data_IF_870034750638
#
_entry.id   IF_870034750638
#
_cell.length_a   1.000
_cell.length_b   1.000
_cell.length_c   1.000
_cell.angle_alpha   90.00
_cell.angle_beta   90.00
_cell.angle_gamma   90.00
#
_symmetry.space_group_name_H-M   'P 1'
#
loop_
_entity.id
_entity.type
_entity.pdbx_description
1 polymer ?
#
# COMPACT_ATOMS: atom_id res chain seq x y z
N UNK A 1 -8.56 25.29 -17.71
CA UNK A 1 -8.50 24.18 -18.47
C UNK A 1 -8.88 23.59 -17.48
N UNK A 2 -8.01 22.63 -16.40
CA UNK A 2 -8.06 21.63 -15.67
C UNK A 2 -9.28 21.84 -14.35
N UNK A 3 -9.90 22.06 -14.15
CA UNK A 3 -11.82 22.84 -13.51
C UNK A 3 -12.54 22.11 -14.62
N UNK A 4 -12.21 22.88 -15.90
CA UNK A 4 -13.47 22.65 -16.70
C UNK A 4 -13.51 21.22 -17.59
N UNK A 5 -12.19 20.71 -17.46
CA UNK A 5 -12.09 19.13 -17.84
C UNK A 5 -12.65 18.53 -16.80
N UNK A 6 -12.45 18.88 -15.53
CA UNK A 6 -13.02 17.56 -14.29
C UNK A 6 -14.51 17.91 -14.34
N UNK A 7 -15.20 18.99 -14.78
CA UNK A 7 -16.60 19.42 -14.53
C UNK A 7 -17.05 18.63 -15.93
N UNK A 8 -16.18 18.53 -16.88
CA UNK A 8 -17.08 17.76 -18.34
C UNK A 8 -17.05 16.18 -17.87
N UNK A 9 -15.93 15.82 -17.02
CA UNK A 9 -15.63 14.35 -16.74
C UNK A 9 -16.73 13.92 -15.36
N UNK A 10 -17.08 14.86 -14.76
CA UNK A 10 -17.68 15.13 -13.77
C UNK A 10 -19.28 14.31 -13.97
N UNK A 11 -19.64 15.29 -15.84
CA UNK A 11 -20.72 15.90 -16.46
C UNK A 11 -20.94 13.98 -17.32
N UNK A 12 -20.13 13.89 -18.02
CA UNK A 12 -19.62 12.58 -19.01
C UNK A 12 -19.81 11.19 -19.11
N UNK A 13 -18.79 11.15 -17.62
CA UNK A 13 -18.40 9.76 -16.68
C UNK A 13 -19.18 9.71 -15.85
N UNK A 14 -19.55 7.98 -15.43
CA UNK A 14 -20.24 7.39 -14.64
C UNK A 14 -19.12 7.85 -13.73
N UNK A 15 -20.11 8.25 -12.26
CA UNK A 15 -19.76 8.29 -10.72
C UNK A 15 -19.21 6.63 -10.72
N UNK A 16 -17.91 6.73 -10.39
CA UNK A 16 -16.93 5.38 -10.05
C UNK A 16 -15.83 5.67 -8.54
N UNK A 17 -16.35 4.15 -8.00
CA UNK A 17 -15.33 4.67 -6.85
C UNK A 17 -13.65 4.60 -7.26
N UNK A 18 -12.85 4.33 -6.65
CA UNK A 18 -11.47 4.33 -7.00
C UNK A 18 -10.71 3.12 -7.75
N UNK A 19 -10.34 3.11 -8.62
CA UNK A 19 -9.53 1.81 -9.45
C UNK A 19 -9.16 0.66 -8.91
N UNK A 20 -9.25 -0.27 -8.66
CA UNK A 20 -8.89 -1.54 -8.03
C UNK A 20 -7.84 -2.08 -8.58
N UNK A 21 -8.23 -2.49 -9.91
CA UNK A 21 -7.67 -3.33 -10.87
C UNK A 21 -6.99 -2.58 -11.56
N UNK A 22 -6.04 -3.24 -12.65
CA UNK A 22 -5.24 -1.70 -13.62
C UNK A 22 -6.20 -1.97 -15.03
N UNK A 23 -7.51 -3.17 -14.91
CA UNK A 23 -8.23 -3.10 -16.01
C UNK A 23 -8.78 -2.49 -15.97
N UNK A 24 -9.73 -1.84 -14.24
CA UNK A 24 -10.93 -0.87 -14.18
C UNK A 24 -9.55 0.52 -14.90
N UNK A 25 -8.37 0.61 -14.32
CA UNK A 25 -7.65 1.99 -14.75
C UNK A 25 -7.63 2.22 -16.15
N UNK A 26 -7.55 0.45 -17.10
CA UNK A 26 -7.38 0.88 -18.17
C UNK A 26 -8.72 1.31 -18.86
N UNK A 27 -9.87 0.92 -18.55
CA UNK A 27 -11.00 1.30 -19.09
C UNK A 27 -11.25 2.47 -18.50
N UNK A 28 -10.74 3.00 -17.63
CA UNK A 28 -11.39 4.30 -17.07
C UNK A 28 -10.63 5.33 -18.09
N UNK A 29 -9.09 5.16 -18.10
CA UNK A 29 -8.48 5.57 -19.06
C UNK A 29 -9.33 5.85 -20.52
N UNK A 30 -9.58 4.68 -21.28
CA UNK A 30 -10.43 4.68 -22.64
C UNK A 30 -11.86 5.79 -22.53
N UNK A 31 -12.72 5.99 -21.34
CA UNK A 31 -13.46 6.24 -20.71
C UNK A 31 -13.15 7.99 -21.27
N UNK A 32 -12.49 8.35 -20.59
CA UNK A 32 -11.79 10.12 -20.77
C UNK A 32 -11.39 10.44 -22.08
N UNK A 33 -10.73 9.37 -22.52
CA UNK A 33 -10.17 9.44 -24.05
C UNK A 33 -11.47 9.74 -24.68
N UNK A 34 -12.47 8.87 -24.70
CA UNK A 34 -13.82 8.47 -25.71
C UNK A 34 -14.65 10.08 -24.98
N UNK A 35 -14.76 10.51 -23.83
CA UNK A 35 -15.52 11.83 -23.44
C UNK A 35 -14.82 12.93 -24.14
N UNK A 36 -13.48 13.09 -23.89
CA UNK A 36 -12.46 14.11 -24.54
C UNK A 36 -12.87 14.87 -25.81
N UNK A 37 -12.78 13.53 -26.65
CA UNK A 37 -13.13 13.42 -28.02
C UNK A 37 -14.82 13.63 -28.30
N UNK A 38 -15.28 13.25 -27.37
CA UNK A 38 -16.85 13.43 -27.77
C UNK A 38 -17.07 15.41 -27.24
N UNK A 39 -16.11 15.70 -26.47
CA UNK A 39 -16.50 17.39 -26.16
C UNK A 39 -16.00 18.12 -27.33
N UNK A 40 -14.67 17.32 -28.12
CA UNK A 40 -14.05 18.08 -29.06
C UNK A 40 -14.93 18.51 -30.33
N UNK A 41 -15.40 17.14 -30.66
CA UNK A 41 -16.07 17.07 -31.58
C UNK A 41 -17.67 17.60 -31.38
N UNK A 42 -17.95 17.85 -30.30
CA UNK A 42 -19.49 18.18 -30.21
C UNK A 42 -19.06 19.74 -29.94
N UNK A 43 -18.02 20.36 -29.42
CA UNK A 43 -17.95 21.78 -29.56
C UNK A 43 -17.62 22.26 -30.82
N UNK A 44 -17.06 21.59 -32.04
CA UNK A 44 -16.82 21.96 -33.34
C UNK A 44 -18.30 21.81 -34.29
N UNK A 45 -18.68 20.61 -33.61
CA UNK A 45 -20.18 20.51 -34.81
C UNK A 45 -21.51 20.84 -34.16
N UNK A 46 -21.48 21.05 -32.65
CA UNK A 46 -22.68 21.71 -32.54
C UNK A 46 -23.01 23.12 -33.18
N UNK A 47 -21.93 23.78 -32.86
CA UNK A 47 -22.28 25.57 -33.37
C UNK A 47 -22.79 25.48 -35.07
N UNK A 48 -22.20 24.02 -36.13
CA UNK A 48 -22.39 24.34 -37.15
C UNK A 48 -23.63 23.49 -37.59
N UNK A 49 -24.15 23.03 -36.87
CA UNK A 49 -25.42 22.04 -37.43
C UNK A 49 -26.53 22.61 -37.24
N UNK A 50 -26.87 23.47 -36.96
CA UNK A 50 -27.81 24.93 -37.28
C UNK A 50 -27.73 25.36 -38.64
N UNK A 51 -26.31 25.95 -39.36
CA UNK A 51 -25.98 26.28 -40.71
C UNK A 51 -26.32 24.88 -41.10
N UNK A 52 -26.24 23.68 -41.04
CA UNK A 52 -26.34 22.50 -41.82
C UNK A 52 -27.97 22.17 -41.98
N UNK A 53 -28.49 22.31 -40.78
CA UNK A 53 -29.64 22.10 -41.13
C UNK A 53 -30.59 23.06 -41.76
N UNK A 54 -30.65 24.76 -41.30
CA UNK A 54 -31.48 25.38 -41.81
C UNK A 54 -31.10 26.58 -43.01
N UNK A 55 -29.64 26.39 -43.12
CA UNK A 55 -29.35 27.08 -44.22
C UNK A 55 -28.44 26.56 -45.53
N UNK A 56 -29.01 25.60 -45.62
CA UNK A 56 -28.38 24.89 -46.88
C UNK A 56 -29.80 24.48 -47.75
N UNK A 57 -30.11 25.68 -48.89
CA UNK A 57 -31.06 25.32 -49.75
C UNK A 57 -30.80 24.83 -50.48
N UNK A 58 -29.14 24.58 -51.51
CA UNK A 58 -28.98 24.10 -52.48
C UNK A 58 -28.67 21.90 -52.21
N UNK A 59 -28.53 21.73 -50.78
CA UNK A 59 -28.57 20.00 -50.84
C UNK A 59 -29.74 19.75 -49.73
N UNK A 60 -30.69 19.58 -50.95
CA UNK A 60 -32.10 18.56 -49.76
C UNK A 60 -31.44 17.70 -48.85
N UNK A 61 -30.18 16.72 -49.14
CA UNK A 61 -29.87 15.47 -48.29
C UNK A 61 -29.40 16.23 -46.81
N UNK A 62 -28.60 17.73 -46.80
CA UNK A 62 -28.04 18.01 -45.19
C UNK A 62 -28.97 18.35 -44.06
N UNK A 63 -30.29 18.64 -44.08
CA UNK A 63 -30.65 18.77 -43.05
C UNK A 63 -30.74 16.94 -42.19
N UNK A 64 -31.32 16.19 -42.89
CA UNK A 64 -31.63 14.66 -42.45
C UNK A 64 -30.18 14.39 -42.48
N UNK A 65 -29.30 14.08 -42.91
CA UNK A 65 -27.84 14.34 -42.51
C UNK A 65 -27.24 14.89 -41.08
N UNK A 66 -27.40 16.63 -41.22
CA UNK A 66 -27.31 17.29 -39.56
C UNK A 66 -28.34 16.34 -38.49
N UNK A 67 -28.97 15.98 -38.59
CA UNK A 67 -30.16 15.47 -37.45
C UNK A 67 -29.47 14.05 -36.77
N UNK A 68 -29.12 12.98 -37.75
CA UNK A 68 -28.72 11.84 -37.77
C UNK A 68 -27.58 11.78 -36.73
N UNK A 69 -26.48 12.68 -37.35
CA UNK A 69 -25.24 13.37 -37.05
C UNK A 69 -25.57 13.79 -35.27
N UNK A 70 -26.15 14.67 -34.89
CA UNK A 70 -26.76 15.06 -33.84
C UNK A 70 -27.17 14.30 -32.61
N UNK A 71 -28.53 12.79 -33.15
CA UNK A 71 -28.62 11.95 -32.68
C UNK A 71 -27.78 10.86 -32.56
N UNK A 72 -26.57 9.83 -33.10
CA UNK A 72 -25.51 9.63 -33.14
C UNK A 72 -24.72 10.11 -32.17
N UNK A 73 -24.30 11.70 -31.97
CA UNK A 73 -23.56 12.50 -30.77
C UNK A 73 -24.23 12.33 -29.53
N UNK A 74 -25.66 12.36 -29.29
CA UNK A 74 -26.24 11.71 -28.24
C UNK A 74 -26.16 11.37 -27.92
N UNK A 75 -26.65 10.32 -28.65
CA UNK A 75 -26.35 8.49 -27.88
C UNK A 75 -25.13 8.16 -27.73
N UNK A 76 -23.72 8.75 -28.36
CA UNK A 76 -22.55 8.98 -27.49
C UNK A 76 -22.64 8.89 -26.31
N UNK A 77 -22.90 10.59 -26.27
CA UNK A 77 -23.04 10.76 -24.77
C UNK A 77 -23.92 10.53 -23.93
N UNK A 78 -24.82 9.45 -24.64
CA UNK A 78 -25.93 8.50 -22.92
C UNK A 78 -25.08 7.31 -22.73
N UNK A 79 -24.51 6.86 -23.79
CA UNK A 79 -24.02 5.53 -23.80
C UNK A 79 -22.65 5.55 -22.88
N UNK A 80 -21.91 6.58 -22.78
CA UNK A 80 -21.03 7.02 -22.35
C UNK A 80 -20.76 7.30 -21.02
N UNK A 81 -22.29 8.11 -20.56
CA UNK A 81 -22.37 8.37 -18.97
C UNK A 81 -23.17 6.87 -18.39
N UNK A 82 -23.70 6.04 -19.47
CA UNK A 82 -23.72 4.72 -19.07
C UNK A 82 -22.62 3.60 -18.66
N UNK A 83 -21.51 4.33 -19.21
CA UNK A 83 -20.14 3.12 -18.90
C UNK A 83 -19.93 2.23 -19.79
N UNK A 84 -20.77 2.32 -21.09
CA UNK A 84 -20.70 1.79 -22.34
C UNK A 84 -19.96 2.15 -23.27
N UNK A 85 -18.56 2.24 -22.40
CA UNK A 85 -17.65 3.02 -23.13
C UNK A 85 -17.44 2.45 -24.86
N UNK A 86 -17.37 1.17 -25.52
CA UNK A 86 -16.88 0.99 -26.37
C UNK A 86 -18.54 0.92 -27.44
N UNK A 87 -19.80 0.96 -27.14
CA UNK A 87 -21.07 1.41 -27.73
C UNK A 87 -20.63 3.06 -28.23
N UNK A 88 -20.45 3.77 -26.76
CA UNK A 88 -19.91 5.17 -27.10
C UNK A 88 -18.98 6.02 -28.33
N UNK A 89 -17.77 4.77 -28.50
CA UNK A 89 -16.87 5.30 -29.07
C UNK A 89 -17.35 4.29 -30.58
N UNK A 90 -18.00 3.88 -30.59
CA UNK A 90 -18.37 3.29 -32.02
C UNK A 90 -19.82 3.90 -32.44
N UNK A 91 -20.76 4.61 -31.68
CA UNK A 91 -21.22 6.06 -32.37
C UNK A 91 -20.49 6.81 -32.47
N UNK A 92 -19.22 7.33 -32.52
CA UNK A 92 -18.31 8.63 -32.64
C UNK A 92 -17.86 8.01 -33.92
N UNK A 93 -17.18 7.35 -33.92
CA UNK A 93 -16.70 6.75 -35.43
C UNK A 93 -17.91 6.45 -36.36
N UNK A 94 -19.01 5.81 -36.16
CA UNK A 94 -20.46 5.86 -36.87
C UNK A 94 -20.74 7.23 -37.38
N UNK A 95 -20.22 8.26 -36.26
CA UNK A 95 -21.20 9.69 -36.81
C UNK A 95 -19.98 9.90 -38.02
N UNK A 96 -18.55 9.59 -37.90
CA UNK A 96 -17.80 10.32 -38.97
C UNK A 96 -18.22 9.66 -40.34
N UNK A 97 -18.09 8.08 -40.37
CA UNK A 97 -18.91 7.53 -41.07
C UNK A 97 -20.11 7.95 -41.88
N UNK A 98 -21.07 8.12 -41.23
CA UNK A 98 -22.56 8.56 -41.72
C UNK A 98 -22.30 10.23 -41.96
N UNK A 99 -21.55 11.03 -41.70
CA UNK A 99 -21.27 11.94 -42.12
C UNK A 99 -20.75 12.78 -43.11
N UNK A 100 -20.02 11.81 -43.28
CA UNK A 100 -18.63 11.54 -44.90
C UNK A 100 -19.76 11.08 -46.21
N UNK A 101 -20.20 9.39 -45.70
CA UNK A 101 -20.95 8.57 -46.31
C UNK A 101 -22.06 8.72 -46.93
N UNK A 102 -22.59 9.63 -46.27
CA UNK A 102 -24.12 10.04 -45.71
C UNK A 102 -24.15 11.16 -47.42
N UNK A 103 -22.88 12.24 -47.27
CA UNK A 103 -22.86 13.31 -48.37
C UNK A 103 -22.18 13.07 -49.63
N UNK A 104 -21.48 11.92 -49.38
CA UNK A 104 -20.89 11.34 -50.80
C UNK A 104 -21.84 10.39 -51.62
N UNK A 105 -22.79 9.67 -50.96
CA UNK A 105 -23.98 9.06 -51.49
C UNK A 105 -25.35 9.55 -52.16
N UNK A 106 -25.50 11.17 -51.19
CA UNK A 106 -26.65 11.97 -52.10
C UNK A 106 -26.54 12.89 -53.29
N UNK A 107 -25.09 13.34 -53.02
CA UNK A 107 -24.76 14.39 -54.02
C UNK A 107 -23.96 13.05 -55.45
N UNK A 108 -23.91 13.58 -56.59
CA UNK A 108 -23.43 12.52 -57.35
C UNK A 108 -21.82 12.76 -57.39
N UNK A 109 -20.89 11.77 -57.16
CA UNK A 109 -19.70 11.93 -57.27
C UNK A 109 -19.13 12.71 -58.48
N UNK A 110 -18.37 13.91 -58.17
CA UNK A 110 -17.31 14.89 -58.72
C UNK A 110 -16.21 14.71 -58.28
N UNK A 111 -15.25 15.05 -58.49
CA UNK A 111 -13.75 14.98 -58.74
C UNK A 111 -13.30 16.02 -57.65
N UNK A 112 -13.90 17.24 -57.50
CA UNK A 112 -14.05 17.83 -56.20
C UNK A 112 -14.34 17.25 -54.83
N UNK A 113 -15.33 15.94 -55.06
CA UNK A 113 -15.46 15.20 -53.57
C UNK A 113 -14.59 14.12 -53.22
N UNK A 114 -13.78 13.93 -54.10
CA UNK A 114 -12.57 12.80 -53.86
C UNK A 114 -11.90 13.03 -52.94
N UNK A 115 -11.42 14.17 -52.47
CA UNK A 115 -10.87 14.25 -51.13
C UNK A 115 -11.28 14.12 -50.09
N UNK A 116 -13.13 14.05 -49.88
CA UNK A 116 -13.61 13.51 -48.59
C UNK A 116 -13.05 11.80 -48.44
N UNK A 117 -13.13 10.97 -49.18
CA UNK A 117 -12.23 9.63 -48.94
C UNK A 117 -11.16 9.42 -48.14
N UNK A 118 -10.34 10.42 -48.33
CA UNK A 118 -9.12 10.91 -47.36
C UNK A 118 -9.82 10.94 -46.01
N UNK A 119 -11.09 11.74 -45.60
CA UNK A 119 -11.52 12.11 -43.92
C UNK A 119 -12.10 10.96 -43.60
N UNK A 120 -12.20 9.55 -44.16
CA UNK A 120 -12.47 7.85 -43.68
C UNK A 120 -11.28 7.51 -42.83
N UNK A 121 -10.27 8.23 -43.06
CA UNK A 121 -8.82 8.09 -42.33
C UNK A 121 -9.04 8.60 -40.34
N UNK A 122 -10.15 9.74 -40.69
CA UNK A 122 -10.14 9.91 -39.19
C UNK A 122 -11.23 8.74 -38.34
N UNK A 123 -12.02 8.08 -39.18
CA UNK A 123 -12.74 7.09 -38.52
C UNK A 123 -11.97 5.80 -38.27
N UNK A 124 -11.08 5.59 -38.54
CA UNK A 124 -10.02 4.71 -38.60
C UNK A 124 -8.93 4.95 -37.39
N UNK A 125 -8.68 6.21 -37.32
CA UNK A 125 -7.78 6.78 -36.41
C UNK A 125 -8.72 6.76 -34.64
N UNK A 126 -9.69 7.37 -35.14
CA UNK A 126 -10.85 7.19 -33.83
C UNK A 126 -10.77 5.63 -33.33
N UNK A 127 -11.40 4.70 -34.22
CA UNK A 127 -11.47 3.29 -33.69
C UNK A 127 -10.18 2.63 -33.13
N UNK A 128 -8.89 3.05 -33.92
CA UNK A 128 -8.15 2.79 -32.79
C UNK A 128 -7.35 3.51 -31.81
N UNK A 129 -7.78 4.24 -31.87
CA UNK A 129 -7.21 5.12 -30.29
C UNK A 129 -8.41 5.06 -29.47
N UNK A 130 -10.18 4.80 -29.30
CA UNK A 130 -11.13 4.83 -28.74
C UNK A 130 -11.63 3.25 -28.47
N UNK A 131 -10.93 2.28 -29.19
CA UNK A 131 -11.39 0.84 -29.03
C UNK A 131 -10.47 0.16 -29.06
N UNK A 132 -10.62 -1.21 -28.99
CA UNK A 132 -9.55 -2.08 -28.98
C UNK A 132 -9.17 -2.24 -30.37
N UNK A 133 -7.69 -2.18 -30.16
CA UNK A 133 -6.31 -1.68 -31.79
C UNK A 133 -7.28 -2.80 -32.92
N UNK A 134 -7.73 -3.86 -32.71
CA UNK A 134 -8.15 -4.55 -34.07
C UNK A 134 -9.22 -3.64 -34.70
N UNK A 135 -10.21 -3.01 -33.90
CA UNK A 135 -11.17 -1.83 -34.83
C UNK A 135 -10.79 -1.16 -35.48
N UNK A 136 -9.46 -0.68 -35.79
CA UNK A 136 -9.01 0.15 -36.80
C UNK A 136 -8.79 -0.55 -37.93
N UNK A 137 -8.36 -1.97 -37.70
CA UNK A 137 -8.38 -2.76 -39.32
C UNK A 137 -10.16 -2.96 -39.77
N UNK A 138 -11.07 -3.09 -38.85
CA UNK A 138 -12.09 -3.67 -39.22
C UNK A 138 -12.50 -2.70 -40.05
N UNK A 139 -12.59 -1.33 -39.13
CA UNK A 139 -13.19 0.06 -39.64
C UNK A 139 -12.42 0.49 -40.66
N UNK A 140 -11.37 0.28 -40.97
CA UNK A 140 -10.22 0.64 -42.23
C UNK A 140 -10.65 -0.20 -43.46
N UNK A 141 -10.94 -1.97 -42.97
CA UNK A 141 -11.89 -2.48 -44.48
C UNK A 141 -13.40 -1.92 -44.82
N UNK A 142 -14.36 -1.40 -43.71
CA UNK A 142 -15.31 -1.27 -44.25
C UNK A 142 -15.46 -0.29 -44.94
N UNK A 143 -14.47 1.21 -44.46
CA UNK A 143 -14.27 2.16 -45.09
C UNK A 143 -14.09 1.66 -46.58
N UNK A 144 -13.11 0.91 -47.24
CA UNK A 144 -12.49 0.45 -48.11
C UNK A 144 -13.79 -0.34 -48.69
N UNK A 145 -14.59 -0.91 -48.17
CA UNK A 145 -16.14 -1.30 -48.29
C UNK A 145 -17.14 -0.38 -49.09
N UNK A 146 -17.20 0.95 -48.12
CA UNK A 146 -17.90 1.70 -48.16
C UNK A 146 -17.44 2.50 -49.26
N UNK A 147 -16.11 2.92 -49.50
CA UNK A 147 -15.54 3.87 -50.78
C UNK A 147 -16.09 2.84 -52.27
N UNK A 148 -15.98 1.68 -52.39
CA UNK A 148 -16.12 0.84 -53.14
C UNK A 148 -17.67 0.99 -53.58
N UNK A 149 -18.50 0.78 -52.75
CA UNK A 149 -19.73 0.43 -53.24
C UNK A 149 -20.20 2.01 -53.54
N UNK A 150 -19.96 2.95 -52.81
CA UNK A 150 -20.23 4.22 -53.20
C UNK A 150 -19.40 4.66 -55.14
N UNK A 151 -18.60 4.42 -55.16
CA UNK A 151 -17.76 4.49 -56.87
C UNK A 151 -19.07 3.44 -57.68
N UNK A 152 -19.39 2.71 -57.22
CA UNK A 152 -20.30 1.58 -58.21
C UNK A 152 -21.37 2.42 -58.48
N UNK A 153 -22.48 2.42 -56.77
CA UNK A 153 -23.83 2.75 -57.23
C UNK A 153 -23.98 4.11 -57.20
N UNK A 154 -23.59 5.07 -56.52
CA UNK A 154 -23.67 6.63 -57.07
C UNK A 154 -23.90 7.46 -57.92
N UNK A 155 -24.63 7.84 -58.74
CA UNK A 155 -24.60 8.47 -59.76
C UNK A 155 -23.09 9.70 -60.07
N UNK A 156 -22.56 9.61 -61.50
CA UNK A 156 -21.18 10.06 -61.42
C UNK A 156 -21.44 11.26 -62.55
N UNK A 157 -20.67 12.12 -62.07
CA UNK A 157 -20.91 13.59 -63.18
C UNK A 157 -20.06 13.16 -64.53
N UNK A 158 -20.20 14.10 -65.51
CA UNK A 158 -19.65 14.05 -66.62
C UNK A 158 -18.00 13.94 -66.70
N UNK A 159 -17.39 14.85 -65.75
CA UNK A 159 -16.31 15.30 -65.03
C UNK A 159 -15.64 13.81 -64.36
N UNK A 160 -16.05 13.30 -63.46
CA UNK A 160 -15.82 12.00 -62.92
C UNK A 160 -16.46 10.75 -64.12
N UNK A 161 -17.23 10.91 -64.64
CA UNK A 161 -16.99 9.78 -66.11
C UNK A 161 -15.71 10.06 -67.48
N UNK A 162 -15.39 11.07 -67.48
CA UNK A 162 -14.30 10.82 -68.60
C UNK A 162 -13.04 11.17 -68.09
N UNK A 163 -12.70 11.46 -66.20
CA UNK A 163 -11.53 10.95 -65.64
C UNK A 163 -11.60 9.15 -65.79
N UNK A 164 -12.26 8.89 -65.43
CA UNK A 164 -13.04 6.81 -65.11
C UNK A 164 -11.81 6.52 -66.96
N UNK A 165 -13.22 7.07 -68.16
CA UNK A 165 -12.63 7.15 -69.47
C UNK A 165 -11.14 7.43 -69.87
N UNK A 166 -10.66 8.28 -69.08
CA UNK A 166 -9.46 8.43 -69.13
C UNK A 166 -7.90 7.53 -68.75
N UNK A 167 -8.43 6.63 -68.05
CA UNK A 167 -8.10 5.74 -67.02
C UNK A 167 -7.24 5.67 -65.53
N UNK A 168 -8.05 7.03 -64.91
CA UNK A 168 -7.79 7.61 -64.13
C UNK A 168 -7.70 6.81 -62.52
N UNK A 169 -8.53 6.04 -63.01
CA UNK A 169 -9.28 4.88 -62.03
C UNK A 169 -8.28 4.27 -60.57
N UNK A 170 -6.90 4.57 -61.37
CA UNK A 170 -5.63 4.38 -60.13
C UNK A 170 -5.97 5.38 -58.94
N UNK A 171 -5.97 6.60 -59.41
CA UNK A 171 -5.90 7.99 -58.36
C UNK A 171 -7.33 7.86 -57.82
N UNK A 172 -8.81 7.41 -58.55
CA UNK A 172 -9.68 8.03 -58.36
C UNK A 172 -10.32 6.32 -57.19
N UNK A 173 -9.94 5.62 -56.99
CA UNK A 173 -10.53 4.43 -56.37
C UNK A 173 -8.91 3.63 -55.69
N UNK A 174 -7.55 3.16 -56.42
CA UNK A 174 -6.80 2.45 -55.84
C UNK A 174 -6.34 3.24 -54.81
N UNK A 175 -6.06 4.63 -54.74
CA UNK A 175 -4.99 5.31 -54.07
C UNK A 175 -5.77 5.89 -52.77
N UNK A 176 -7.35 6.12 -52.56
CA UNK A 176 -7.58 6.08 -51.64
C UNK A 176 -8.15 4.81 -50.05
N UNK A 177 -8.49 3.84 -51.26
CA UNK A 177 -8.10 2.01 -50.51
C UNK A 177 -7.04 2.29 -50.10
N UNK A 178 -5.85 2.41 -50.72
CA UNK A 178 -4.61 2.15 -50.00
C UNK A 178 -4.00 2.95 -48.84
N UNK A 179 -4.66 3.84 -49.21
CA UNK A 179 -4.47 4.72 -47.90
C UNK A 179 -4.99 4.58 -46.75
N UNK A 180 -6.49 4.22 -47.08
CA UNK A 180 -6.82 3.64 -45.90
C UNK A 180 -6.18 2.27 -45.10
N UNK A 181 -6.18 0.87 -46.03
CA UNK A 181 -5.29 0.39 -45.49
C UNK A 181 -3.93 0.32 -44.75
N UNK A 182 -3.43 1.29 -45.29
CA UNK A 182 -1.93 1.66 -44.66
C UNK A 182 -1.95 2.35 -43.28
N UNK A 183 -3.48 3.60 -43.42
CA UNK A 183 -3.56 3.81 -42.18
C UNK A 183 -4.02 3.16 -40.83
N UNK A 184 -5.44 2.12 -41.04
CA UNK A 184 -5.84 1.19 -40.42
C UNK A 184 -4.51 -0.02 -39.75
N UNK A 185 -3.25 -0.52 -40.80
CA UNK A 185 -2.63 -1.12 -40.69
C UNK A 185 -1.76 -0.31 -39.70
N UNK A 186 -1.27 0.50 -39.60
CA UNK A 186 -0.09 1.94 -39.43
C UNK A 186 -0.69 1.86 -37.53
N UNK A 187 -1.74 2.60 -37.55
CA UNK A 187 -3.20 2.57 -36.32
C UNK A 187 -2.77 1.46 -35.44
N UNK A 188 -3.07 0.68 -36.22
CA UNK A 188 -3.47 -0.85 -35.17
C UNK A 188 -1.99 -1.46 -34.83
N UNK A 189 -0.81 -1.07 -35.38
CA UNK A 189 0.50 -1.50 -35.05
C UNK A 189 0.53 -0.52 -34.02
N UNK A 190 0.68 0.62 -34.15
CA UNK A 190 1.40 1.82 -32.95
C UNK A 190 0.79 1.26 -31.89
N UNK A 191 -1.08 1.59 -32.23
CA UNK A 191 -1.99 0.95 -30.59
C UNK A 191 -1.71 -0.27 -30.19
N UNK A 192 -1.42 -0.83 -30.52
CA UNK A 192 -1.01 -2.19 -29.94
C UNK A 192 0.38 -2.33 -29.29
N UNK A 193 1.60 -1.69 -29.81
CA UNK A 193 2.46 -1.50 -29.04
C UNK A 193 2.15 -0.44 -27.89
N UNK A 194 1.83 0.49 -28.26
CA UNK A 194 1.60 1.30 -26.95
C UNK A 194 0.86 0.43 -26.17
N UNK A 195 -0.06 0.20 -26.06
CA UNK A 195 -0.88 -0.66 -25.26
C UNK A 195 -0.17 -1.72 -24.68
N UNK A 196 1.14 -2.36 -24.97
CA UNK A 196 2.09 -3.26 -24.39
C UNK A 196 3.05 -2.41 -23.74
N UNK A 197 3.51 -1.01 -24.29
CA UNK A 197 4.52 -0.32 -23.63
C UNK A 197 3.70 -0.06 -21.97
N UNK A 198 2.48 0.63 -22.03
CA UNK A 198 1.61 0.93 -20.99
C UNK A 198 1.51 -0.44 -20.06
N UNK A 199 1.57 -1.27 -20.52
CA UNK A 199 1.09 -2.90 -19.51
C UNK A 199 2.81 -2.92 -18.88
N UNK A 200 3.98 -3.06 -19.96
CA UNK A 200 5.17 -2.97 -18.73
C UNK A 200 5.27 -1.79 -18.19
N UNK A 201 5.50 -0.92 -18.40
CA UNK A 201 5.40 0.52 -17.41
C UNK A 201 4.72 0.34 -16.24
N UNK A 202 3.27 -0.26 -16.33
CA UNK A 202 2.51 -0.44 -15.19
C UNK A 202 3.09 -1.58 -14.04
N UNK A 203 3.47 -2.41 -14.61
CA UNK A 203 4.29 -3.76 -14.11
C UNK A 203 5.47 -3.57 -13.64
N UNK A 204 5.68 -2.37 -14.26
CA UNK A 204 7.23 -2.01 -13.56
C UNK A 204 7.51 -1.12 -12.19
N UNK A 205 5.96 -0.07 -12.52
CA UNK A 205 5.65 0.60 -11.36
C UNK A 205 5.36 -0.38 -10.15
N UNK A 206 4.69 -1.40 -10.31
CA UNK A 206 4.29 -2.52 -8.96
C UNK A 206 5.14 -3.02 -8.62
N UNK A 207 5.89 -3.38 -9.60
CA UNK A 207 7.43 -4.35 -8.94
C UNK A 207 8.48 -3.13 -8.10
N UNK A 208 8.32 -1.86 -8.58
CA UNK A 208 9.23 -1.01 -7.61
C UNK A 208 8.49 -0.67 -6.21
N UNK A 209 6.96 -0.55 -6.20
CA UNK A 209 6.36 -0.81 -5.08
C UNK A 209 6.28 -1.82 -3.75
N UNK A 210 6.41 -2.66 -4.43
CA UNK A 210 6.69 -4.27 -4.19
C UNK A 210 7.79 -4.29 -3.78
N UNK A 211 9.15 -3.81 -4.17
CA UNK A 211 10.65 -3.62 -3.75
C UNK A 211 10.36 -2.76 -2.35
N UNK A 212 9.91 -1.82 -2.39
CA UNK A 212 10.31 -0.79 -1.63
C UNK A 212 9.33 -1.43 -0.24
N UNK A 213 7.99 -2.06 -0.62
CA UNK A 213 7.71 -2.78 0.62
C UNK A 213 8.43 -4.07 1.33
N UNK A 214 9.23 -4.90 0.45
CA UNK A 214 9.94 -5.67 0.82
C UNK A 214 11.44 -4.58 1.31
N UNK A 215 11.93 -3.83 0.71
CA UNK A 215 12.89 -3.52 1.43
C UNK A 215 12.74 -2.72 2.94
N UNK A 216 11.11 -2.51 3.25
CA UNK A 216 11.02 -2.24 4.12
C UNK A 216 10.84 -3.06 5.43
N UNK A 217 10.36 -4.49 5.16
CA UNK A 217 9.94 -5.35 5.93
C UNK A 217 11.74 -5.85 6.51
N UNK A 218 12.69 -5.83 5.05
CA UNK A 218 14.02 -6.47 5.51
C UNK A 218 15.01 -5.51 6.16
N UNK A 219 14.03 -4.19 6.34
CA UNK A 219 14.75 -3.42 7.60
C UNK A 219 14.68 -3.80 8.73
N UNK A 220 12.98 -3.96 9.05
CA UNK A 220 12.48 -4.22 10.32
C UNK A 220 13.06 -5.41 11.21
N UNK A 221 12.97 -6.68 9.89
CA UNK A 221 13.98 -7.39 10.43
C UNK A 221 15.18 -7.51 11.19
N UNK A 222 15.88 -6.79 10.28
CA UNK A 222 17.20 -6.70 10.76
C UNK A 222 17.26 -5.80 11.72
N UNK A 223 16.44 -4.51 11.89
CA UNK A 223 16.73 -3.96 13.09
C UNK A 223 16.32 -5.34 14.52
N UNK A 224 15.27 -5.88 14.34
CA UNK A 224 14.87 -6.73 15.38
C UNK A 224 15.79 -8.13 15.98
N UNK A 225 16.41 -8.38 14.54
CA UNK A 225 17.38 -9.56 14.92
C UNK A 225 19.09 -8.25 15.69
N UNK A 226 19.28 -7.56 15.34
CA UNK A 226 20.00 -6.57 16.00
C UNK A 226 19.87 -6.56 17.61
N UNK A 227 18.33 -6.14 17.65
CA UNK A 227 18.33 -5.94 19.04
C UNK A 227 18.10 -7.29 19.84
N UNK A 228 17.71 -8.32 18.92
CA UNK A 228 17.87 -9.66 19.85
C UNK A 228 19.11 -10.21 20.21
N UNK A 229 20.20 -9.76 18.93
CA UNK A 229 21.32 -10.29 19.68
C UNK A 229 22.30 -9.42 20.78
N UNK A 230 22.15 -7.81 20.55
CA UNK A 230 22.17 -7.36 21.79
C UNK A 230 21.49 -7.52 23.19
N UNK A 231 20.64 -8.00 22.88
CA UNK A 231 19.93 -8.80 24.15
C UNK A 231 20.54 -9.53 24.78
N UNK A 232 20.94 -10.91 24.13
CA UNK A 232 21.35 -12.05 24.22
C UNK A 232 23.15 -11.62 24.36
N UNK A 233 23.71 -10.90 24.20
CA UNK A 233 24.95 -10.20 24.46
C UNK A 233 24.95 -10.23 25.70
N UNK A 234 23.95 -9.01 26.25
CA UNK A 234 24.02 -8.62 27.82
C UNK A 234 23.52 -9.92 28.98
N UNK A 235 22.28 -10.57 28.16
CA UNK A 235 22.20 -11.77 29.05
C UNK A 235 23.30 -13.02 29.76
N UNK A 236 24.30 -12.97 28.21
CA UNK A 236 25.05 -13.54 28.20
C UNK A 236 26.81 -13.13 28.93
N UNK A 237 27.03 -11.87 29.20
CA UNK A 237 27.71 -11.40 30.03
C UNK A 237 27.36 -11.09 31.34
N UNK A 238 26.08 -11.19 31.76
CA UNK A 238 26.12 -11.06 32.63
C UNK A 238 26.03 -12.27 33.28
N UNK A 239 25.41 -13.62 32.81
CA UNK A 239 25.66 -14.96 33.17
C UNK A 239 27.36 -15.32 33.47
N UNK A 240 27.92 -14.82 32.92
CA UNK A 240 29.50 -15.08 32.44
C UNK A 240 30.40 -14.72 34.12
N UNK A 241 29.25 -13.14 34.39
CA UNK A 241 29.52 -12.40 35.80
C UNK A 241 29.53 -13.47 36.86
N UNK A 242 28.20 -13.13 36.77
CA UNK A 242 27.36 -14.90 37.65
C UNK A 242 28.24 -15.66 38.23
N UNK A 243 28.67 -16.48 37.02
CA UNK A 243 29.38 -17.89 37.08
C UNK A 243 31.27 -17.64 37.75
N UNK A 244 31.46 -16.20 37.76
CA UNK A 244 32.54 -15.67 38.61
C UNK A 244 32.33 -15.06 39.89
N UNK A 245 31.35 -15.20 40.48
CA UNK A 245 30.05 -15.13 41.82
C UNK A 245 30.14 -14.17 41.97
N UNK A 246 29.87 -12.92 41.24
CA UNK A 246 29.42 -11.95 41.49
C UNK A 246 27.36 -12.04 41.07
N UNK A 247 27.00 -11.76 42.15
CA UNK A 247 25.77 -12.41 42.36
C UNK A 247 24.76 -10.68 42.12
N UNK A 248 25.60 -9.73 42.77
CA UNK A 248 24.68 -8.58 42.40
C UNK A 248 24.20 -8.07 41.04
N UNK A 249 25.23 -8.55 40.18
CA UNK A 249 24.43 -8.44 38.80
C UNK A 249 23.21 -8.51 38.56
N UNK A 250 22.94 -7.41 37.52
CA UNK A 250 21.15 -7.88 36.86
C UNK A 250 21.64 -7.93 35.66
N UNK A 251 20.27 -8.02 34.82
CA UNK A 251 20.39 -8.35 32.90
C UNK A 251 19.49 -7.00 33.13
N UNK A 252 19.98 -5.67 32.53
CA UNK A 252 18.42 -4.82 32.40
C UNK A 252 18.83 -4.02 31.03
N UNK A 253 17.84 -4.76 30.76
CA UNK A 253 17.19 -4.99 29.09
C UNK A 253 16.18 -3.73 29.42
N UNK A 254 15.77 -3.00 28.10
CA UNK A 254 14.71 -2.12 28.23
C UNK A 254 13.33 -2.50 28.25
N UNK A 255 11.97 -2.10 28.81
CA UNK A 255 10.50 -2.53 28.62
C UNK A 255 9.92 -3.09 27.61
N UNK A 256 10.67 -2.60 26.25
CA UNK A 256 10.26 -2.58 25.23
C UNK A 256 10.83 -3.64 23.94
N UNK A 257 11.94 -3.69 25.32
CA UNK A 257 12.71 -5.16 24.29
C UNK A 257 12.23 -6.66 24.38
N UNK A 258 12.47 -7.06 23.27
CA UNK A 258 11.93 -9.31 23.34
C UNK A 258 12.21 -9.88 24.26
N UNK A 259 13.63 -9.84 24.59
CA UNK A 259 14.13 -10.35 25.42
C UNK A 259 13.80 -9.97 27.35
N UNK A 260 13.20 -8.92 27.25
CA UNK A 260 12.31 -8.29 28.55
C UNK A 260 12.29 -9.16 29.79
N UNK A 261 11.10 -10.22 28.95
CA UNK A 261 10.18 -11.34 30.12
C UNK A 261 11.26 -12.87 30.56
N UNK A 262 12.56 -12.61 29.56
CA UNK A 262 13.47 -13.47 29.88
C UNK A 262 14.23 -13.04 30.95
N UNK A 263 15.00 -11.48 30.61
CA UNK A 263 15.83 -11.11 31.65
C UNK A 263 14.98 -11.02 33.29
N UNK A 264 13.62 -10.56 32.89
CA UNK A 264 13.02 -10.63 34.66
C UNK A 264 13.14 -11.96 34.88
N UNK A 265 13.04 -13.03 34.19
CA UNK A 265 12.69 -14.54 35.04
C UNK A 265 13.98 -15.02 35.70
N UNK A 266 15.24 -14.17 34.93
CA UNK A 266 16.42 -14.55 35.26
C UNK A 266 16.97 -13.96 36.81
N UNK A 267 16.64 -12.38 36.58
CA UNK A 267 16.65 -11.66 37.37
C UNK A 267 16.21 -12.07 39.09
N UNK A 268 14.67 -12.53 38.64
CA UNK A 268 14.16 -13.27 39.71
C UNK A 268 14.82 -14.63 40.04
N UNK A 269 15.22 -15.46 39.51
CA UNK A 269 16.24 -16.64 39.69
C UNK A 269 17.47 -16.25 40.67
N UNK A 270 18.28 -14.88 39.94
CA UNK A 270 19.32 -14.60 40.95
C UNK A 270 19.17 -13.62 41.86
N UNK A 271 18.34 -12.70 42.10
CA UNK A 271 17.71 -12.66 43.96
C UNK A 271 17.01 -13.90 44.57
N UNK A 272 16.75 -14.78 44.20
CA UNK A 272 16.70 -16.48 45.15
C UNK A 272 18.06 -16.79 45.09
N UNK A 273 18.99 -16.90 44.47
CA UNK A 273 20.07 -17.56 44.82
C UNK A 273 20.97 -16.65 45.73
N UNK A 274 21.07 -15.08 45.49
CA UNK A 274 22.01 -14.40 46.40
C UNK A 274 21.20 -14.67 47.47
N UNK A 275 19.51 -14.99 47.72
CA UNK A 275 19.26 -14.62 49.39
C UNK A 275 19.76 -16.02 49.47
N UNK A 276 19.31 -17.28 49.15
CA UNK A 276 20.10 -18.69 49.44
C UNK A 276 21.45 -18.02 49.43
N UNK A 277 22.37 -17.84 48.61
CA UNK A 277 23.61 -17.72 49.66
C UNK A 277 24.26 -16.66 50.89
N UNK A 278 23.85 -15.55 50.71
CA UNK A 278 23.15 -14.79 52.29
C UNK A 278 22.86 -15.71 53.44
N UNK A 279 21.52 -16.56 53.19
CA UNK A 279 20.70 -17.45 54.13
C UNK A 279 22.40 -18.42 54.44
N UNK A 280 22.90 -19.40 53.41
CA UNK A 280 24.05 -20.35 54.04
C UNK A 280 25.02 -19.28 54.40
N UNK A 281 25.67 -18.44 54.22
CA UNK A 281 26.80 -17.55 54.59
C UNK A 281 26.26 -17.26 56.19
N UNK A 282 24.96 -16.51 56.48
CA UNK A 282 24.81 -16.52 57.44
C UNK A 282 24.55 -17.48 58.78
N UNK A 283 23.69 -18.29 58.00
CA UNK A 283 23.96 -20.04 58.84
C UNK A 283 25.21 -20.76 59.81
N UNK A 284 26.49 -20.22 58.26
CA UNK A 284 27.89 -20.74 58.54
C UNK A 284 28.49 -19.44 59.93
N UNK A 285 28.02 -18.04 59.70
CA UNK A 285 28.73 -17.23 60.73
C UNK A 285 27.99 -17.74 61.95
N UNK A 286 26.71 -18.00 61.67
CA UNK A 286 25.93 -18.63 63.28
C UNK A 286 26.14 -19.58 63.92
N UNK A 287 26.47 -20.65 62.80
CA UNK A 287 26.82 -21.64 63.92
C UNK A 287 28.77 -21.66 63.89
N UNK A 288 29.60 -20.95 63.62
CA UNK A 288 30.80 -20.17 63.91
C UNK A 288 30.81 -19.16 65.51
N UNK A 289 29.73 -18.72 65.20
CA UNK A 289 29.19 -18.29 66.85
C UNK A 289 28.86 -18.66 67.70
N UNK A 290 28.55 -19.94 67.24
CA UNK A 290 27.43 -21.33 68.46
C UNK A 290 28.80 -21.82 69.09
N UNK A 291 29.60 -22.43 68.08
CA UNK A 291 30.41 -22.82 68.82
C UNK A 291 31.64 -22.01 69.80
N UNK A 292 31.96 -20.96 69.68
CA UNK A 292 32.94 -19.88 70.57
C UNK A 292 31.85 -19.22 71.54
N UNK A 293 30.12 -19.27 71.59
CA UNK A 293 29.59 -18.95 72.66
C UNK A 293 29.79 -20.40 73.57
N UNK A 294 29.68 -21.12 72.79
CA UNK A 294 29.67 -23.03 73.49
C UNK A 294 30.90 -22.78 74.40
N UNK A 295 32.43 -22.40 73.61
CA UNK A 295 33.60 -22.80 73.80
C UNK A 295 33.31 -21.77 75.27
N UNK A 296 33.02 -20.71 75.26
CA UNK A 296 33.45 -19.83 76.17
C UNK A 296 33.15 -20.13 77.58
N UNK A 297 31.78 -20.65 77.52
CA UNK A 297 30.41 -20.93 78.42
C UNK A 297 31.47 -22.22 79.38
N UNK A 298 31.70 -23.47 78.20
CA UNK A 298 32.46 -24.42 78.68
C UNK A 298 33.32 -24.31 79.18
N UNK A 299 34.07 -23.40 79.08
CA UNK A 299 35.27 -22.74 80.08
C UNK A 299 35.00 -22.48 81.50
N UNK A 300 34.21 -21.29 81.47
CA UNK A 300 33.71 -20.59 82.05
C UNK A 300 33.09 -21.99 83.40
N UNK A 301 31.76 -22.92 82.73
CA UNK A 301 31.73 -23.81 83.88
C UNK A 301 32.48 -24.32 84.29
N UNK A 302 33.43 -24.68 83.32
CA UNK A 302 34.64 -25.80 83.80
C UNK A 302 35.43 -24.81 85.08
N UNK A 303 35.90 -23.76 85.08
CA UNK A 303 36.25 -22.99 86.37
C UNK A 303 35.47 -22.45 87.46
N UNK A 304 34.06 -23.01 87.13
CA UNK A 304 33.04 -22.30 88.49
C UNK A 304 33.23 -20.97 88.53
N UNK A 305 33.18 -20.33 87.44
CA UNK A 305 33.29 -18.63 87.19
C UNK A 305 31.90 -18.42 86.52
N UNK A 306 30.49 -18.90 86.31
CA UNK A 306 29.39 -18.86 85.40
C UNK A 306 29.28 -17.09 85.99
N UNK A 307 29.20 -16.54 87.01
CA UNK A 307 28.58 -15.10 87.56
C UNK A 307 29.61 -13.91 86.97
N UNK A 308 30.72 -14.36 86.24
CA UNK A 308 31.39 -13.10 85.59
C UNK A 308 31.50 -13.00 84.32
N UNK A 309 30.86 -13.85 83.25
CA UNK A 309 30.91 -14.58 81.60
C UNK A 309 29.75 -13.08 81.40
N UNK A 310 30.70 -12.17 80.48
CA UNK A 310 30.04 -11.66 79.39
C UNK A 310 30.63 -11.95 77.81
N UNK A 311 29.33 -12.77 77.58
CA UNK A 311 29.46 -13.09 76.16
C UNK A 311 29.49 -12.03 75.13
N UNK A 312 30.30 -11.55 74.25
CA UNK A 312 30.10 -10.79 73.06
C UNK A 312 29.31 -11.23 72.21
N UNK A 313 28.35 -9.67 71.81
CA UNK A 313 27.58 -9.81 70.22
C UNK A 313 28.31 -10.30 69.03
N UNK A 314 27.95 -11.34 68.55
CA UNK A 314 28.27 -11.68 67.45
C UNK A 314 27.89 -11.35 66.07
N UNK A 315 26.71 -10.38 66.29
CA UNK A 315 26.07 -10.40 65.04
C UNK A 315 24.99 -11.00 64.09
N UNK A 316 24.73 -12.25 64.57
CA UNK A 316 24.30 -13.34 64.31
C UNK A 316 22.75 -13.28 64.86
N UNK A 317 21.65 -14.34 64.52
CA UNK A 317 20.64 -14.30 65.32
C UNK A 317 20.40 -14.68 66.85
N UNK A 318 21.74 -15.68 67.33
CA UNK A 318 22.27 -15.86 68.35
C UNK A 318 22.69 -14.59 69.50
N UNK A 319 22.66 -13.17 69.02
CA UNK A 319 22.63 -12.72 69.87
C UNK A 319 21.45 -12.21 70.78
N UNK A 320 20.36 -12.28 70.74
CA UNK A 320 19.27 -12.62 71.19
C UNK A 320 19.56 -13.41 72.39
N UNK A 321 19.89 -14.44 72.48
CA UNK A 321 20.55 -15.54 73.41
C UNK A 321 21.10 -15.16 73.83
N UNK A 322 22.24 -14.83 73.21
CA UNK A 322 23.30 -14.26 73.94
C UNK A 322 23.15 -12.92 75.52
N UNK A 323 22.31 -12.17 74.80
CA UNK A 323 21.69 -11.18 75.36
C UNK A 323 20.45 -11.57 77.14
N UNK A 324 20.04 -12.88 76.47
CA UNK A 324 19.14 -13.61 77.84
C UNK A 324 20.05 -14.00 78.63
N UNK A 325 21.19 -14.95 77.77
CA UNK A 325 22.29 -15.87 78.99
C UNK A 325 23.16 -14.86 79.91
N UNK A 326 23.41 -13.87 78.76
CA UNK A 326 24.02 -12.91 80.21
C UNK A 326 23.33 -12.01 81.41
N UNK A 327 21.96 -11.72 80.93
CA UNK A 327 20.95 -11.14 82.26
C UNK A 327 20.64 -12.33 82.88
N UNK A 328 20.31 -13.34 82.59
CA UNK A 328 20.06 -14.62 83.48
C UNK A 328 21.17 -15.36 84.41
N UNK A 329 22.64 -14.91 83.86
CA UNK A 329 23.70 -15.38 84.63
C UNK A 329 24.16 -14.21 85.63
N UNK A 330 23.68 -12.68 85.27
CA UNK A 330 23.19 -11.82 86.32
C UNK A 330 22.74 -11.66 86.84
N UNK A 331 21.54 -12.50 86.96
CA UNK A 331 20.47 -12.57 87.87
C UNK A 331 20.78 -13.75 88.93
N UNK A 332 21.31 -14.89 87.87
CA UNK A 332 21.82 -15.86 89.57
C UNK A 332 22.47 -15.27 90.33
N UNK A 333 23.64 -14.32 90.12
CA UNK A 333 24.27 -13.59 91.44
C UNK A 333 24.12 -12.95 92.10
N UNK A 334 22.82 -12.50 92.06
CA UNK A 334 21.97 -11.39 92.82
C UNK A 334 20.93 -12.31 93.77
N UNK A 335 20.68 -13.24 93.45
CA UNK A 335 19.64 -14.28 93.83
C UNK A 335 20.29 -15.22 95.13
N UNK A 336 21.62 -15.74 95.08
CA UNK A 336 22.60 -16.38 95.76
C UNK A 336 22.74 -15.38 97.35
N UNK A 337 22.43 -14.23 97.74
CA UNK A 337 22.54 -13.80 99.07
C UNK A 337 21.69 -13.95 99.66
N UNK A 338 22.00 -14.22 100.94
CA UNK A 338 20.60 -14.29 101.89
C UNK A 338 20.31 -13.55 102.43
N UNK A 339 19.21 -13.34 102.08
CA UNK A 339 17.83 -12.29 102.67
C UNK A 339 17.76 -12.62 104.36
N UNK A 340 18.55 -12.21 104.78
CA UNK A 340 19.05 -11.49 106.08
C UNK A 340 18.09 -10.59 106.86
N UNK A 341 17.04 -10.79 107.90
CA UNK A 341 16.15 -10.11 107.75
C UNK A 341 16.14 -8.85 108.85
N UNK A 342 15.95 -7.61 108.58
CA UNK A 342 15.84 -6.85 109.17
C UNK A 342 14.22 -6.62 109.71
N UNK A 343 13.98 -6.92 111.10
CA UNK A 343 12.95 -6.92 111.91
C UNK A 343 12.36 -5.14 112.19
N UNK A 344 10.73 -5.23 112.04
CA UNK A 344 10.01 -4.45 113.13
C UNK A 344 10.78 -3.57 113.99
N UNK A 345 10.51 -2.51 114.08
CA UNK A 345 10.24 -1.81 115.52
C UNK A 345 9.14 -0.42 115.23
N UNK A 346 8.33 -0.08 115.92
CA UNK A 346 6.94 0.35 116.04
C UNK A 346 7.49 1.31 117.05
N UNK A 347 7.09 3.01 116.56
CA UNK A 347 6.72 3.67 118.11
C UNK A 347 6.19 4.63 117.57
N UNK A 348 4.73 5.39 118.23
CA UNK A 348 3.89 6.50 118.33
C UNK A 348 4.01 7.77 117.53
#
# INVERSE_FOLDING_TARGET
MKRFMAWWYALSLPKRGPDKTPGERERTRYAQLTSSFLLLISVIFVPLSPIMIFFSPKSPSSPPIGIAVLIMLSCSFIFGKMGWNYVSAAFLVGYNLVCIGAVLATNPLDPSLLPLYSVFTIAIILAGALMPPISSLIVGVLCCIIIALLSMFVPHTAAYQQMLDDGLFTVTLIVPITLQLIVGAMTFAIMRNMINTIRRADRAEEIVSLQQELAQHVRTQMQQKQQLEEGFQKIAETHARISNGDLTVRVNLSEGHMLWHVAGSLNNLLNRMQRMKSDSDMLVATRQAAYQVSNVLHQAVSMGRLSDVRLPTTGTPLDSVIIELNNAARNAVTHSLPRYGSTSEPQY
#
